data_IF_613698601031
#
_entry.id   IF_613698601031
#
_cell.length_a   1.000
_cell.length_b   1.000
_cell.length_c   1.000
_cell.angle_alpha   90.00
_cell.angle_beta   90.00
_cell.angle_gamma   90.00
#
_symmetry.space_group_name_H-M   'P 1'
#
loop_
_entity.id
_entity.type
_entity.pdbx_description
1 polymer ?
#
# COMPACT_ATOMS: atom_id res chain seq x y z
N UNK A 1 -39.36 -30.10 39.38
CA UNK A 1 -40.20 -29.74 41.20
C UNK A 1 -39.83 -28.55 41.22
N UNK A 2 -40.70 -28.15 41.61
CA UNK A 2 -41.08 -27.43 42.86
C UNK A 2 -40.39 -25.69 42.71
N UNK A 3 -41.18 -24.55 42.97
CA UNK A 3 -42.37 -24.52 42.87
C UNK A 3 -42.06 -22.62 43.31
N UNK A 4 -42.71 -21.97 42.49
CA UNK A 4 -43.54 -21.27 43.25
C UNK A 4 -43.47 -19.83 43.69
N UNK A 5 -43.75 -18.46 43.84
CA UNK A 5 -45.17 -17.62 43.59
C UNK A 5 -44.39 -16.29 44.22
N UNK A 6 -44.77 -15.54 43.78
CA UNK A 6 -45.97 -14.54 44.56
C UNK A 6 -45.70 -13.52 45.66
N UNK A 7 -45.84 -12.20 45.23
CA UNK A 7 -46.76 -11.36 45.36
C UNK A 7 -47.05 -10.20 45.58
N UNK A 8 -47.46 -9.37 44.13
CA UNK A 8 -47.92 -7.59 44.20
C UNK A 8 -48.38 -7.08 45.78
N UNK A 9 -48.44 -6.50 45.85
CA UNK A 9 -49.35 -4.91 46.29
C UNK A 9 -48.59 -3.80 46.06
N UNK A 10 -48.68 -2.83 45.73
CA UNK A 10 -50.10 -1.86 45.56
C UNK A 10 -49.95 -1.11 46.47
N UNK A 11 -49.23 0.61 46.78
CA UNK A 11 -50.41 1.71 47.16
C UNK A 11 -50.12 2.84 46.92
N UNK A 12 -50.62 3.38 46.21
CA UNK A 12 -51.37 4.83 45.41
C UNK A 12 -50.61 5.92 46.50
N UNK A 13 -49.72 6.75 46.41
CA UNK A 13 -50.06 8.21 47.20
C UNK A 13 -49.66 9.25 45.67
N UNK A 14 -50.92 9.97 45.87
CA UNK A 14 -51.05 10.99 45.12
C UNK A 14 -50.41 12.32 45.94
N UNK A 15 -49.96 12.66 45.74
CA UNK A 15 -49.47 14.38 46.67
C UNK A 15 -48.92 15.47 45.63
N UNK A 16 -50.19 16.19 45.35
CA UNK A 16 -50.10 17.43 44.14
C UNK A 16 -49.30 18.75 44.69
N UNK A 17 -48.72 18.65 44.36
CA UNK A 17 -47.67 19.94 44.44
C UNK A 17 -47.23 21.00 42.67
N UNK A 18 -48.45 21.59 43.18
CA UNK A 18 -48.11 23.19 41.92
C UNK A 18 -47.43 23.61 41.88
N UNK A 19 -47.13 24.22 40.45
CA UNK A 19 -46.41 25.03 39.51
C UNK A 19 -44.79 25.92 40.82
N UNK A 20 -43.88 26.08 39.69
CA UNK A 20 -43.17 27.06 39.20
C UNK A 20 -43.23 26.71 37.71
N UNK A 21 -43.23 27.49 36.95
CA UNK A 21 -42.49 27.73 35.53
C UNK A 21 -41.32 28.28 35.78
N UNK A 22 -40.27 27.79 35.73
CA UNK A 22 -38.75 28.51 35.18
C UNK A 22 -38.71 28.14 34.33
N UNK A 23 -38.70 29.56 32.77
CA UNK A 23 -38.19 29.03 31.74
C UNK A 23 -36.89 28.80 31.52
N UNK A 24 -35.92 28.29 31.92
CA UNK A 24 -34.65 27.79 31.46
C UNK A 24 -34.66 27.65 29.72
N UNK A 25 -34.09 28.81 28.94
CA UNK A 25 -34.17 28.34 27.47
C UNK A 25 -32.64 27.61 27.48
N UNK A 26 -32.80 26.21 26.94
CA UNK A 26 -32.10 25.40 26.54
C UNK A 26 -31.33 26.10 25.76
N UNK A 27 -30.20 26.69 26.07
CA UNK A 27 -28.94 27.18 25.18
C UNK A 27 -28.23 25.73 24.60
N UNK A 28 -28.81 25.22 23.08
CA UNK A 28 -28.36 23.82 22.62
C UNK A 28 -27.14 24.66 21.95
N UNK A 29 -25.75 24.83 22.48
CA UNK A 29 -24.73 25.16 22.23
C UNK A 29 -24.29 23.67 20.66
N UNK A 30 -24.91 24.30 19.59
CA UNK A 30 -24.51 22.92 18.48
C UNK A 30 -23.05 23.65 18.35
N UNK A 31 -22.49 22.89 18.75
CA UNK A 31 -20.83 22.93 18.22
C UNK A 31 -20.62 22.53 16.85
N UNK A 32 -19.94 23.53 15.72
CA UNK A 32 -20.19 22.99 14.62
C UNK A 32 -19.16 21.51 14.60
N UNK A 33 -19.57 20.78 13.95
CA UNK A 33 -19.18 19.42 13.68
C UNK A 33 -18.22 19.44 12.61
N UNK A 34 -17.02 20.11 13.08
CA UNK A 34 -15.65 20.15 11.91
C UNK A 34 -15.65 18.87 11.18
N UNK A 35 -16.12 18.48 10.10
CA UNK A 35 -15.81 17.30 9.07
C UNK A 35 -14.70 17.89 8.54
N UNK A 36 -13.70 17.19 8.95
CA UNK A 36 -12.64 16.85 8.19
C UNK A 36 -12.94 16.76 6.56
N UNK A 37 -12.03 17.57 6.01
CA UNK A 37 -12.57 17.00 4.39
C UNK A 37 -11.94 15.60 4.42
N UNK A 38 -13.02 14.97 3.71
CA UNK A 38 -12.55 13.64 3.54
C UNK A 38 -11.84 13.72 1.84
N UNK A 39 -10.70 13.54 2.19
CA UNK A 39 -9.49 13.39 1.01
C UNK A 39 -9.25 12.73 0.25
N UNK A 40 -10.17 12.87 -0.80
CA UNK A 40 -10.45 12.32 -2.10
C UNK A 40 -9.07 11.40 -2.71
N UNK A 41 -8.95 10.92 -2.90
CA UNK A 41 -8.07 10.23 -3.89
C UNK A 41 -8.02 10.18 -5.24
N UNK A 42 -6.63 10.93 -6.16
CA UNK A 42 -6.84 11.30 -7.54
C UNK A 42 -7.47 10.03 -8.49
N UNK A 43 -7.53 10.47 -9.42
CA UNK A 43 -8.03 9.44 -10.40
C UNK A 43 -6.97 8.72 -10.37
N UNK A 44 -7.19 7.68 -10.81
CA UNK A 44 -6.24 6.41 -11.58
C UNK A 44 -5.95 6.77 -12.98
N UNK A 45 -4.33 6.52 -12.53
CA UNK A 45 -3.37 6.79 -13.86
C UNK A 45 -2.01 6.28 -13.59
N UNK A 46 -0.90 6.83 -14.65
CA UNK A 46 0.51 6.47 -14.85
C UNK A 46 0.99 7.40 -14.70
N UNK A 47 0.36 9.14 -14.97
CA UNK A 47 1.31 10.15 -14.43
C UNK A 47 1.86 10.35 -13.15
N UNK A 48 2.60 11.22 -12.68
CA UNK A 48 2.67 12.17 -11.61
C UNK A 48 1.06 12.62 -10.93
N UNK A 49 0.98 12.33 -9.72
CA UNK A 49 -0.02 12.75 -8.89
C UNK A 49 -1.18 11.75 -9.33
N UNK A 50 -1.11 10.85 -10.02
CA UNK A 50 -1.97 9.84 -10.35
C UNK A 50 -2.70 8.60 -8.88
N UNK A 51 -3.52 8.45 -8.74
CA UNK A 51 -3.68 6.81 -7.94
C UNK A 51 -2.77 5.62 -8.99
N UNK A 52 -1.82 5.04 -8.36
CA UNK A 52 -1.20 3.99 -9.34
C UNK A 52 -2.53 2.85 -9.59
N UNK A 53 -2.10 2.34 -10.68
CA UNK A 53 -2.99 0.72 -11.01
C UNK A 53 -2.45 -0.05 -10.02
N UNK A 54 -3.26 -0.98 -9.06
CA UNK A 54 -2.59 -1.78 -7.85
C UNK A 54 -3.48 -3.33 -8.98
N UNK A 55 -2.71 -4.03 -8.48
CA UNK A 55 -2.62 -5.53 -8.76
C UNK A 55 -2.37 -6.10 -7.58
N UNK A 56 -3.11 -7.72 -7.67
CA UNK A 56 -2.28 -8.66 -6.89
C UNK A 56 -1.21 -9.41 -7.57
N UNK A 57 -0.17 -9.28 -7.34
CA UNK A 57 0.91 -9.80 -7.98
C UNK A 57 1.33 -10.93 -7.26
N UNK A 58 2.05 -12.01 -7.91
CA UNK A 58 2.48 -12.96 -6.89
C UNK A 58 4.17 -13.27 -6.44
N UNK A 59 3.54 -13.16 -5.26
CA UNK A 59 5.01 -13.47 -4.58
C UNK A 59 6.10 -14.19 -5.62
N UNK A 60 7.55 -14.30 -5.44
CA UNK A 60 8.17 -15.07 -5.56
C UNK A 60 9.54 -15.35 -5.28
N UNK A 61 10.03 -16.30 -4.61
CA UNK A 61 11.57 -16.60 -3.99
C UNK A 61 12.08 -17.37 -4.62
N UNK A 62 13.37 -17.86 -4.05
CA UNK A 62 14.08 -19.02 -4.74
C UNK A 62 13.75 -20.37 -5.12
N UNK A 63 12.55 -20.68 -4.44
CA UNK A 63 11.70 -21.97 -4.51
C UNK A 63 10.60 -21.51 -5.66
N UNK A 64 10.26 -20.22 -6.18
CA UNK A 64 9.39 -20.07 -7.47
C UNK A 64 8.04 -19.42 -6.33
N UNK A 65 6.78 -19.35 -6.93
CA UNK A 65 5.50 -18.37 -6.61
C UNK A 65 5.19 -18.87 -4.93
N UNK A 66 5.34 -18.33 -3.91
CA UNK A 66 5.13 -18.58 -2.58
C UNK A 66 4.29 -19.09 -2.29
N UNK A 67 2.54 -18.58 -3.26
CA UNK A 67 1.24 -18.48 -3.00
C UNK A 67 0.91 -17.19 -2.26
N UNK A 68 1.56 -16.55 -2.62
CA UNK A 68 1.29 -15.27 -1.26
C UNK A 68 0.87 -13.93 -2.88
N UNK A 69 0.52 -12.95 -2.45
CA UNK A 69 0.30 -11.80 -3.58
C UNK A 69 0.86 -10.67 -2.76
N UNK A 70 1.50 -9.55 -3.59
CA UNK A 70 1.37 -8.51 -2.95
C UNK A 70 0.69 -7.60 -3.89
N UNK A 71 0.61 -5.96 -3.42
CA UNK A 71 -0.45 -5.47 -4.10
C UNK A 71 0.30 -3.80 -3.86
N UNK A 72 0.99 -3.24 -4.98
CA UNK A 72 1.85 -2.18 -4.49
C UNK A 72 0.93 -0.64 -4.25
N UNK A 73 -0.46 -0.95 -4.36
CA UNK A 73 -0.71 0.96 -3.75
C UNK A 73 -1.61 0.26 -2.58
N UNK A 74 -1.39 -1.10 -1.69
CA UNK A 74 -1.90 -1.34 -0.34
C UNK A 74 -0.75 -1.64 0.34
N UNK A 75 0.58 -1.29 0.01
CA UNK A 75 1.55 -1.19 1.32
C UNK A 75 1.59 -0.40 2.26
N UNK A 76 0.54 0.71 2.29
CA UNK A 76 0.51 1.52 3.84
C UNK A 76 1.84 1.68 3.65
N UNK A 77 2.93 1.78 2.78
CA UNK A 77 4.38 2.38 3.27
C UNK A 77 4.59 3.38 1.68
N UNK A 78 5.30 3.74 1.42
CA UNK A 78 6.33 4.47 0.38
C UNK A 78 5.98 2.86 -0.39
N UNK A 79 5.92 3.15 -1.95
CA UNK A 79 6.61 1.75 -2.39
C UNK A 79 7.21 2.23 -3.78
N UNK A 80 8.09 1.51 -3.54
CA UNK A 80 9.05 1.33 -4.82
C UNK A 80 8.97 0.27 -5.92
N UNK A 81 8.31 0.43 -6.93
CA UNK A 81 8.21 -0.52 -8.27
C UNK A 81 9.44 -0.26 -8.97
N UNK A 82 10.10 -1.74 -9.07
CA UNK A 82 11.17 -1.63 -10.09
C UNK A 82 10.75 -2.63 -10.83
N UNK A 83 10.92 -2.46 -12.67
CA UNK A 83 10.82 -3.50 -13.50
C UNK A 83 12.08 -3.58 -14.31
N UNK A 84 12.62 -4.48 -14.01
CA UNK A 84 13.71 -5.53 -14.33
C UNK A 84 14.00 -6.54 -14.77
N UNK A 85 14.83 -7.66 -14.88
CA UNK A 85 14.81 -8.84 -15.75
C UNK A 85 16.49 -9.51 -15.41
N UNK A 86 16.57 -10.36 -15.09
CA UNK A 86 18.13 -11.21 -15.25
C UNK A 86 19.05 -11.15 -16.49
N UNK A 87 18.41 -10.18 -17.13
CA UNK A 87 19.09 -10.18 -18.86
C UNK A 87 19.46 -8.44 -18.62
N UNK A 88 18.80 -8.04 -17.91
CA UNK A 88 19.46 -6.55 -18.26
C UNK A 88 20.70 -6.49 -16.86
N UNK A 89 21.84 -6.15 -17.74
CA UNK A 89 22.84 -5.65 -16.89
C UNK A 89 23.01 -4.21 -15.86
N UNK A 90 22.04 -3.63 -16.67
CA UNK A 90 21.95 -2.26 -15.30
C UNK A 90 21.05 -2.31 -14.76
N UNK A 91 19.73 -3.14 -14.92
CA UNK A 91 19.26 -3.71 -13.44
C UNK A 91 19.58 -4.63 -12.41
N UNK A 92 20.21 -5.68 -12.99
CA UNK A 92 20.97 -6.45 -12.18
C UNK A 92 22.13 -5.47 -11.49
N UNK A 93 22.65 -4.49 -12.04
CA UNK A 93 23.65 -3.89 -11.24
C UNK A 93 23.36 -2.51 -10.20
N UNK A 94 22.30 -2.56 -10.28
CA UNK A 94 21.73 -1.61 -9.53
C UNK A 94 20.85 -2.18 -7.98
N UNK A 95 20.42 -3.15 -8.37
CA UNK A 95 19.89 -4.07 -7.27
C UNK A 95 19.80 -4.35 -6.00
N UNK A 96 21.36 -3.67 -5.56
CA UNK A 96 21.97 -3.86 -4.46
C UNK A 96 21.80 -2.54 -3.83
N UNK A 97 21.73 -1.64 -4.64
CA UNK A 97 21.06 -0.57 -4.18
C UNK A 97 19.48 -0.34 -3.38
N UNK A 98 18.96 -1.11 -4.19
CA UNK A 98 17.33 -1.69 -3.48
C UNK A 98 17.38 -2.43 -2.44
N UNK A 99 18.31 -3.25 -2.56
CA UNK A 99 18.33 -4.49 -0.98
C UNK A 99 18.73 -3.28 -0.10
N UNK A 100 19.74 -2.14 0.00
CA UNK A 100 20.42 -1.77 0.87
C UNK A 100 18.86 -0.71 1.23
N UNK A 101 18.41 -0.20 0.21
CA UNK A 101 16.91 0.92 0.66
C UNK A 101 16.28 0.07 1.45
N UNK A 102 15.78 -0.83 1.01
CA UNK A 102 14.67 -1.77 1.56
C UNK A 102 15.21 -2.34 3.38
N UNK A 103 16.80 -2.23 3.40
CA UNK A 103 17.12 -2.94 4.67
C UNK A 103 17.36 -1.33 5.49
N UNK A 104 17.73 0.21 5.02
CA UNK A 104 17.75 0.61 5.64
C UNK A 104 16.29 1.92 5.72
N UNK A 105 15.50 1.45 5.43
CA UNK A 105 14.13 1.97 5.36
C UNK A 105 12.64 1.06 5.57
N UNK A 106 13.30 -0.16 6.32
CA UNK A 106 12.25 -0.80 6.51
C UNK A 106 10.84 -1.24 7.18
N UNK A 107 10.75 0.51 7.75
CA UNK A 107 9.62 0.68 8.56
C UNK A 107 8.60 1.71 7.68
N UNK A 108 9.45 2.36 6.71
CA UNK A 108 9.13 3.61 5.97
C UNK A 108 8.51 2.86 4.32
N UNK A 109 9.52 2.14 4.39
CA UNK A 109 9.59 1.81 2.39
C UNK A 109 9.09 0.12 2.21
N UNK A 110 8.27 -0.51 1.24
CA UNK A 110 8.21 -1.40 0.62
C UNK A 110 9.01 -1.48 -0.99
N UNK A 111 10.21 -2.09 -0.99
CA UNK A 111 10.52 -2.48 -2.28
C UNK A 111 10.08 -3.99 -2.91
N UNK A 112 9.89 -3.37 -4.16
CA UNK A 112 9.05 -4.72 -5.35
C UNK A 112 9.74 -4.85 -6.63
N UNK A 113 10.36 -5.28 -6.60
CA UNK A 113 10.99 -5.84 -8.14
C UNK A 113 10.14 -6.40 -8.90
N UNK A 114 9.47 -6.06 -10.14
CA UNK A 114 8.46 -6.96 -10.74
C UNK A 114 9.58 -7.29 -12.08
N UNK A 115 10.04 -8.76 -12.07
CA UNK A 115 10.56 -9.46 -13.17
C UNK A 115 9.35 -9.46 -14.84
N UNK A 116 9.81 -8.75 -15.69
CA UNK A 116 9.24 -8.01 -17.16
C UNK A 116 9.88 -8.94 -17.67
N UNK A 117 8.99 -9.21 -19.07
CA UNK A 117 9.31 -9.76 -20.51
C UNK A 117 9.66 -11.13 -20.61
N UNK A 118 10.53 -12.00 -19.70
CA UNK A 118 11.42 -12.78 -19.53
C UNK A 118 10.31 -14.07 -18.95
N UNK A 119 10.49 -15.40 -19.20
CA UNK A 119 10.37 -16.48 -18.71
C UNK A 119 10.86 -16.50 -17.68
N UNK A 120 9.80 -16.82 -16.69
CA UNK A 120 10.10 -16.58 -14.98
C UNK A 120 11.17 -17.70 -14.41
N UNK A 121 11.44 -18.74 -15.01
CA UNK A 121 12.05 -19.85 -15.18
C UNK A 121 13.81 -19.90 -14.26
N UNK A 122 13.89 -18.65 -15.39
CA UNK A 122 15.50 -18.29 -14.58
C UNK A 122 15.47 -17.29 -13.11
N UNK A 123 14.43 -17.18 -12.86
CA UNK A 123 14.40 -15.51 -12.04
C UNK A 123 14.59 -16.84 -10.57
N UNK A 124 14.20 -17.73 -9.68
CA UNK A 124 14.39 -18.14 -8.73
C UNK A 124 15.54 -18.84 -8.72
N UNK A 125 16.01 -19.19 -9.45
CA UNK A 125 17.82 -19.68 -9.56
C UNK A 125 18.40 -18.46 -8.96
N UNK A 126 18.27 -17.65 -9.95
CA UNK A 126 19.22 -15.95 -9.77
C UNK A 126 18.76 -15.88 -8.07
N UNK A 127 17.60 -15.57 -8.09
CA UNK A 127 17.54 -15.34 -6.46
C UNK A 127 18.08 -16.20 -5.19
N UNK A 128 18.07 -17.44 -5.22
CA UNK A 128 18.93 -18.47 -4.47
C UNK A 128 20.21 -18.65 -4.63
N UNK A 129 20.80 -17.81 -5.83
CA UNK A 129 22.61 -17.60 -5.47
C UNK A 129 22.70 -15.68 -5.07
N UNK A 130 21.60 -14.95 -5.32
CA UNK A 130 22.04 -13.77 -5.28
C UNK A 130 21.29 -12.63 -4.02
N UNK A 131 19.97 -13.59 -3.62
CA UNK A 131 19.31 -12.65 -2.69
C UNK A 131 17.84 -13.21 -2.12
N UNK A 132 18.68 -14.78 -1.55
CA UNK A 132 18.02 -15.56 -1.17
C UNK A 132 17.13 -14.97 0.48
N UNK A 133 18.00 -13.88 1.31
CA UNK A 133 17.38 -13.80 2.40
C UNK A 133 17.24 -11.92 2.46
N UNK A 134 16.81 -11.83 1.33
CA UNK A 134 16.55 -10.23 0.37
C UNK A 134 15.49 -9.63 0.95
N UNK A 135 15.47 -8.80 2.04
CA UNK A 135 14.20 -7.77 2.19
C UNK A 135 13.34 -7.25 1.01
N UNK A 136 13.90 -7.64 -0.75
CA UNK A 136 13.08 -6.69 -1.39
C UNK A 136 11.95 -8.04 -1.79
N UNK A 137 10.80 -7.72 -2.30
CA UNK A 137 9.68 -8.59 -2.69
C UNK A 137 9.58 -8.62 -3.79
N UNK A 138 10.18 -9.77 -4.30
CA UNK A 138 10.41 -10.27 -5.86
C UNK A 138 9.03 -10.80 -6.05
N UNK A 139 8.67 -10.55 -7.89
CA UNK A 139 7.11 -10.32 -8.11
C UNK A 139 7.67 -10.74 -9.75
N UNK A 140 6.95 -11.24 -10.46
CA UNK A 140 6.25 -11.10 -11.91
C UNK A 140 5.46 -10.78 -12.33
N UNK A 141 5.48 -10.13 -13.58
CA UNK A 141 4.34 -10.64 -14.50
C UNK A 141 3.58 -12.15 -14.74
N UNK A 142 2.29 -12.13 -14.59
CA UNK A 142 1.71 -13.41 -15.28
C UNK A 142 1.11 -13.31 -16.37
N UNK A 143 2.22 -14.22 -17.01
CA UNK A 143 1.86 -14.88 -18.64
C UNK A 143 0.33 -14.34 -19.02
N UNK A 144 0.02 -13.94 -19.98
CA UNK A 144 -1.58 -14.32 -20.54
C UNK A 144 -2.42 -12.78 -19.64
N UNK A 145 -2.46 -12.18 -18.22
CA UNK A 145 -3.13 -10.94 -17.86
C UNK A 145 -2.49 -9.66 -17.46
N UNK A 146 -0.78 -9.73 -16.93
CA UNK A 146 -0.18 -8.85 -16.96
C UNK A 146 1.42 -8.84 -17.83
N UNK A 147 1.49 -9.84 -18.86
CA UNK A 147 2.47 -9.98 -19.12
C UNK A 147 3.16 -8.73 -19.91
N UNK A 148 4.19 -8.36 -19.69
CA UNK A 148 4.69 -7.09 -20.13
C UNK A 148 3.63 -5.31 -19.85
N UNK A 149 2.14 -6.01 -19.61
CA UNK A 149 1.16 -4.80 -19.57
C UNK A 149 1.31 -3.82 -18.17
N UNK A 150 1.49 -4.16 -17.05
CA UNK A 150 1.79 -3.84 -16.40
C UNK A 150 2.62 -2.86 -16.47
N UNK A 151 4.18 -2.99 -16.69
CA UNK A 151 4.97 -1.73 -17.17
C UNK A 151 4.75 -1.12 -18.39
N UNK A 152 3.73 -1.60 -19.08
CA UNK A 152 3.52 -0.71 -20.16
C UNK A 152 2.30 0.58 -19.39
N UNK A 153 0.99 -0.10 -19.08
CA UNK A 153 -0.09 0.46 -17.68
C UNK A 153 0.91 1.72 -17.33
N UNK A 154 1.91 1.28 -16.52
CA UNK A 154 2.74 2.74 -15.43
C UNK A 154 3.62 3.79 -16.48
N UNK A 155 3.58 3.23 -17.36
CA UNK A 155 4.05 4.92 -18.46
C UNK A 155 5.67 3.58 -18.99
N UNK A 156 5.90 2.91 -18.61
CA UNK A 156 6.92 1.52 -19.09
C UNK A 156 6.99 2.23 -20.66
N UNK A 157 8.10 1.56 -21.34
CA UNK A 157 8.07 1.66 -22.73
C UNK A 157 9.74 1.94 -23.18
N UNK A 158 10.49 3.15 -22.46
CA UNK A 158 11.69 3.73 -22.94
C UNK A 158 12.94 2.90 -22.69
N UNK A 159 12.53 1.94 -21.85
CA UNK A 159 13.77 0.56 -21.06
C UNK A 159 13.66 0.31 -20.23
N UNK A 160 14.54 -0.51 -19.89
CA UNK A 160 15.09 -0.83 -18.43
C UNK A 160 16.12 -0.52 -17.84
N UNK A 161 15.98 -0.57 -16.19
CA UNK A 161 15.48 -0.43 -15.32
C UNK A 161 14.06 0.58 -15.50
N UNK A 162 12.82 0.08 -15.35
CA UNK A 162 12.02 1.37 -15.13
C UNK A 162 11.28 1.50 -13.09
N UNK A 163 11.39 2.69 -12.65
CA UNK A 163 11.15 2.69 -11.42
C UNK A 163 10.06 4.00 -11.37
N UNK A 164 8.83 3.08 -10.60
CA UNK A 164 7.83 4.07 -10.15
C UNK A 164 8.03 3.88 -8.97
N UNK A 165 7.69 5.67 -8.15
CA UNK A 165 7.93 5.89 -6.27
C UNK A 165 6.29 6.41 -6.06
N UNK A 166 5.91 5.51 -5.44
CA UNK A 166 4.60 5.91 -4.82
C UNK A 166 4.52 6.11 -3.50
N UNK A 167 3.26 7.03 -3.04
CA UNK A 167 3.69 7.80 -1.24
C UNK A 167 2.95 6.68 -0.82
N UNK A 168 2.79 6.64 0.24
CA UNK A 168 2.34 5.53 1.31
C UNK A 168 0.17 5.08 1.36
N UNK A 169 -0.50 6.31 0.39
CA UNK A 169 -1.74 6.00 0.08
C UNK A 169 -1.89 5.86 -1.63
N UNK A 170 -0.84 4.95 -2.27
CA UNK A 170 -0.82 4.37 -3.25
C UNK A 170 -0.44 5.92 -4.77
N UNK A 171 -0.17 6.91 -4.38
CA UNK A 171 -0.29 8.06 -5.42
C UNK A 171 1.32 8.20 -5.82
N UNK A 172 1.44 8.22 -7.26
CA UNK A 172 2.60 7.97 -7.74
C UNK A 172 3.30 9.50 -7.61
N UNK A 173 4.66 9.50 -7.26
CA UNK A 173 5.25 10.16 -6.50
C UNK A 173 6.70 10.88 -7.56
N UNK A 174 6.93 9.74 -8.64
CA UNK A 174 8.17 10.13 -9.18
C UNK A 174 8.44 8.45 -10.25
N UNK A 175 8.65 8.78 -11.41
CA UNK A 175 8.84 7.67 -12.08
C UNK A 175 10.52 8.35 -12.62
N UNK A 176 11.30 6.79 -13.09
CA UNK A 176 12.98 7.17 -13.54
C UNK A 176 12.72 6.00 -14.51
N UNK A 177 13.16 5.93 -15.45
CA UNK A 177 13.89 4.98 -16.52
C UNK A 177 15.21 4.93 -16.51
N UNK A 178 16.30 3.74 -16.41
CA UNK A 178 17.63 4.09 -16.46
C UNK A 178 17.89 3.78 -14.88
N UNK A 179 19.40 2.99 -14.89
CA UNK A 179 19.61 3.40 -13.30
C UNK A 179 20.25 4.43 -12.63
N UNK A 180 20.31 3.91 -11.01
CA UNK A 180 20.19 4.69 -10.31
C UNK A 180 21.05 4.88 -9.79
N UNK A 181 21.85 5.59 -8.83
CA UNK A 181 22.49 5.66 -7.64
C UNK A 181 21.60 5.31 -6.39
N UNK A 182 22.67 4.76 -5.07
CA UNK A 182 21.85 5.16 -3.95
C UNK A 182 20.74 5.93 -3.27
N UNK A 183 21.95 7.34 -3.53
CA UNK A 183 21.39 8.71 -3.04
C UNK A 183 20.08 9.28 -3.83
N UNK A 184 20.35 8.61 -5.33
CA UNK A 184 18.62 9.05 -6.21
C UNK A 184 18.06 8.38 -5.61
N UNK A 185 17.94 7.34 -5.42
CA UNK A 185 16.65 6.36 -4.90
C UNK A 185 16.25 7.00 -3.45
N UNK A 186 17.02 6.90 -2.50
CA UNK A 186 17.09 7.83 -1.24
C UNK A 186 16.20 8.80 -1.35
N UNK A 187 16.71 10.37 -2.20
CA UNK A 187 16.01 11.54 -2.46
C UNK A 187 14.48 11.20 -3.35
N UNK A 188 14.46 10.01 -3.86
CA UNK A 188 12.78 9.54 -4.04
C UNK A 188 11.74 9.30 -3.35
N UNK A 189 12.37 8.41 -2.75
CA UNK A 189 11.48 8.02 -1.30
C UNK A 189 11.42 8.92 -0.18
N UNK A 190 12.45 10.00 0.19
CA UNK A 190 11.89 10.84 1.01
C UNK A 190 11.14 12.10 0.48
N UNK A 191 10.93 12.25 -0.86
CA UNK A 191 9.93 13.01 -1.14
C UNK A 191 8.94 12.24 -1.40
N UNK A 192 8.55 11.16 -1.49
CA UNK A 192 7.36 10.44 -1.13
C UNK A 192 6.87 10.32 -0.15
N UNK A 193 7.52 10.63 1.22
CA UNK A 193 6.95 10.74 2.43
C UNK A 193 7.77 9.40 3.36
N UNK A 194 9.11 8.81 2.60
CA UNK A 194 9.22 7.92 3.49
C UNK A 194 10.55 8.62 4.96
#
# INVERSE_FOLDING_TARGET
MKKILAFLLAMLMILSFAACQDTQEEITTTEPEVTEPEETLPPQGNAVGNLCYGYDLPVVDENGETGETINPIKTGKVTVINFWGVWCNPCTSEMPHFEELAENYSETVTVIAIHSLEKYKKMPAYLAENYADSPIIFSWETEGKYNGDYYYQLGGGEGYPYTVVLDNRGVITETKVGMMSYEDMVAMVEKAGA
#
